data_IF_104695023316
#
_entry.id   IF_104695023316
#
_cell.length_a   1.000
_cell.length_b   1.000
_cell.length_c   1.000
_cell.angle_alpha   90.00
_cell.angle_beta   90.00
_cell.angle_gamma   90.00
#
_symmetry.space_group_name_H-M   'P 1'
#
loop_
_entity.id
_entity.type
_entity.pdbx_description
1 polymer ?
#
# COMPACT_ATOMS: atom_id res chain seq x y z
N UNK A 1 -19.06 -10.81 -4.58
CA UNK A 1 -17.90 -11.10 -3.38
C UNK A 1 -18.49 -11.99 -2.33
N UNK A 2 -17.05 -13.48 -2.51
CA UNK A 2 -17.79 -14.46 -1.59
C UNK A 2 -17.35 -14.06 -0.28
N UNK A 3 -18.97 -14.03 0.18
CA UNK A 3 -18.91 -13.58 2.15
C UNK A 3 -18.72 -14.31 2.77
N UNK A 4 -18.73 -16.40 2.37
CA UNK A 4 -18.29 -17.25 3.36
C UNK A 4 -16.48 -16.84 3.49
N UNK A 5 -15.91 -16.87 2.03
CA UNK A 5 -14.32 -16.49 2.43
C UNK A 5 -13.70 -15.58 3.28
N UNK A 6 -14.90 -14.10 3.39
CA UNK A 6 -14.30 -13.24 4.08
C UNK A 6 -14.34 -13.71 5.77
N UNK A 7 -15.38 -14.51 5.83
CA UNK A 7 -15.58 -15.15 7.20
C UNK A 7 -14.49 -15.69 7.74
N UNK A 8 -14.42 -16.55 6.81
CA UNK A 8 -13.14 -17.70 7.06
C UNK A 8 -11.58 -16.83 7.41
N UNK A 9 -11.49 -15.94 6.73
CA UNK A 9 -10.21 -15.02 6.34
C UNK A 9 -10.04 -14.11 7.90
N UNK A 10 -11.30 -14.09 8.62
CA UNK A 10 -11.70 -12.55 9.74
C UNK A 10 -11.56 -13.66 10.98
N UNK A 11 -11.02 -14.44 10.95
CA UNK A 11 -11.19 -15.55 12.68
C UNK A 11 -9.65 -16.21 12.72
N UNK A 12 -8.79 -15.98 11.58
CA UNK A 12 -7.57 -16.41 11.77
C UNK A 12 -6.80 -15.29 12.77
N UNK A 13 -5.44 -15.55 12.87
CA UNK A 13 -4.69 -14.96 13.86
C UNK A 13 -4.08 -13.57 13.14
N UNK A 14 -3.99 -12.32 13.41
CA UNK A 14 -3.84 -11.33 12.46
C UNK A 14 -2.32 -11.23 11.69
N UNK A 15 -1.42 -12.29 11.87
CA UNK A 15 -0.23 -12.25 11.14
C UNK A 15 -0.68 -13.52 10.17
N UNK A 16 -1.63 -14.52 9.85
CA UNK A 16 -2.20 -15.41 9.01
C UNK A 16 -3.34 -14.05 8.28
N UNK A 17 -3.61 -13.54 8.74
CA UNK A 17 -4.90 -12.44 8.31
C UNK A 17 -3.57 -11.78 6.70
N UNK A 18 -2.57 -11.11 7.25
CA UNK A 18 -1.86 -10.26 6.63
C UNK A 18 -0.87 -11.27 5.70
N UNK A 19 -1.01 -12.57 6.27
CA UNK A 19 0.03 -13.34 5.33
C UNK A 19 -0.74 -13.99 3.96
N UNK A 20 -1.99 -14.08 4.74
CA UNK A 20 -3.12 -14.68 3.13
C UNK A 20 -2.98 -13.17 2.32
N UNK A 21 -3.27 -12.23 3.28
CA UNK A 21 -3.96 -10.94 1.96
C UNK A 21 -2.13 -10.74 1.25
N UNK A 22 -1.32 -10.81 1.51
CA UNK A 22 0.34 -11.06 0.71
C UNK A 22 0.02 -11.77 -0.14
N UNK A 23 -0.16 -13.20 0.31
CA UNK A 23 -0.21 -14.25 -0.88
C UNK A 23 -1.17 -14.10 -1.94
N UNK A 24 -2.81 -14.17 -1.81
CA UNK A 24 -3.55 -13.47 -2.68
C UNK A 24 -2.67 -12.56 -3.90
N UNK A 25 -2.27 -11.17 -3.53
CA UNK A 25 -1.32 -9.96 -3.83
C UNK A 25 -0.15 -10.70 -4.70
N UNK A 26 0.32 -11.34 -4.23
CA UNK A 26 1.46 -12.08 -4.73
C UNK A 26 0.74 -13.12 -6.24
N UNK A 27 -0.19 -13.59 -6.22
CA UNK A 27 -0.65 -14.60 -6.59
C UNK A 27 -1.78 -13.81 -8.21
N UNK A 28 -2.06 -12.17 -7.93
CA UNK A 28 -2.55 -11.69 -8.71
C UNK A 28 -1.31 -11.01 -9.60
N UNK A 29 -0.05 -10.28 -9.17
CA UNK A 29 0.98 -9.84 -9.80
C UNK A 29 1.56 -11.31 -10.86
N UNK A 30 1.65 -12.44 -10.59
CA UNK A 30 2.47 -13.46 -11.04
C UNK A 30 2.08 -13.87 -12.25
N UNK A 31 0.43 -13.73 -12.13
CA UNK A 31 -0.49 -14.07 -13.24
C UNK A 31 -0.49 -12.86 -13.82
N UNK A 32 -0.07 -11.87 -14.13
CA UNK A 32 0.17 -10.60 -15.08
C UNK A 32 -1.23 -9.75 -14.98
N UNK A 33 -1.97 -9.61 -13.70
CA UNK A 33 -3.39 -9.63 -13.55
C UNK A 33 -3.07 -8.09 -12.79
N UNK A 34 -1.89 -7.50 -12.58
CA UNK A 34 -1.14 -6.00 -11.96
C UNK A 34 -2.40 -5.55 -13.11
N UNK A 35 -3.14 -4.64 -12.56
CA UNK A 35 -3.93 -3.26 -13.46
C UNK A 35 -2.92 -2.58 -14.30
N UNK A 36 -2.76 -2.43 -15.41
CA UNK A 36 -2.26 -0.86 -16.26
C UNK A 36 -2.23 0.31 -15.61
N UNK A 37 -1.45 1.41 -15.44
CA UNK A 37 -1.29 2.65 -14.77
C UNK A 37 -2.07 3.07 -16.14
N UNK A 38 -3.03 4.36 -15.75
CA UNK A 38 -3.39 5.25 -16.74
C UNK A 38 -2.44 6.54 -17.18
N UNK A 39 -2.22 6.88 -18.30
CA UNK A 39 -1.72 7.81 -18.83
C UNK A 39 -1.33 9.10 -17.57
N UNK A 40 -2.02 9.51 -16.78
CA UNK A 40 -2.72 10.24 -15.88
C UNK A 40 -1.81 10.07 -14.80
N UNK A 41 -1.61 8.71 -14.41
CA UNK A 41 -1.01 7.86 -13.25
C UNK A 41 0.26 8.01 -13.37
N UNK A 42 0.55 7.43 -14.52
CA UNK A 42 1.90 7.50 -15.08
C UNK A 42 2.64 8.69 -15.38
N UNK A 43 1.96 9.49 -16.27
CA UNK A 43 2.68 11.16 -15.84
C UNK A 43 3.03 11.38 -14.32
N UNK A 44 2.12 10.90 -13.34
CA UNK A 44 2.24 11.70 -11.96
C UNK A 44 3.31 11.06 -11.28
N UNK A 45 3.29 9.63 -11.56
CA UNK A 45 4.86 9.36 -11.00
C UNK A 45 5.92 9.46 -11.27
N UNK A 46 5.99 9.69 -12.93
CA UNK A 46 7.29 10.37 -13.48
C UNK A 46 7.23 11.85 -12.83
N UNK A 47 6.62 12.40 -12.95
CA UNK A 47 6.70 13.98 -11.82
C UNK A 47 7.32 13.54 -10.75
N UNK A 48 6.44 12.86 -9.97
CA UNK A 48 7.11 12.91 -8.53
C UNK A 48 8.48 12.05 -8.46
N UNK A 49 9.04 11.39 -9.59
CA UNK A 49 10.23 10.64 -9.44
C UNK A 49 11.19 11.83 -9.64
N UNK A 50 10.70 12.75 -10.50
CA UNK A 50 12.22 13.76 -11.20
C UNK A 50 11.74 14.57 -10.24
N UNK A 51 11.13 14.85 -8.92
CA UNK A 51 10.96 16.09 -8.39
C UNK A 51 11.79 15.32 -6.91
N UNK A 52 12.04 14.23 -7.05
CA UNK A 52 12.34 13.55 -5.74
C UNK A 52 13.85 13.34 -6.02
N UNK A 53 14.38 12.89 -7.18
CA UNK A 53 15.68 12.93 -7.76
C UNK A 53 16.36 14.62 -7.67
N UNK A 54 15.63 15.34 -8.25
CA UNK A 54 15.91 16.78 -7.68
C UNK A 54 16.57 17.45 -6.49
N UNK A 55 15.42 16.84 -5.52
CA UNK A 55 14.77 17.43 -4.46
C UNK A 55 15.18 16.38 -2.86
N UNK A 56 15.91 15.15 -2.78
CA UNK A 56 16.24 13.87 -2.16
C UNK A 56 16.28 14.15 -0.94
N UNK A 57 16.49 15.04 -0.43
CA UNK A 57 16.24 15.54 0.86
C UNK A 57 14.79 16.16 1.78
N UNK A 58 14.00 16.55 0.40
CA UNK A 58 12.54 17.16 0.54
C UNK A 58 11.42 15.58 1.02
N UNK A 59 11.93 15.74 2.24
CA UNK A 59 10.98 14.40 2.56
C UNK A 59 10.93 14.73 4.41
N UNK A 60 9.81 13.76 4.48
CA UNK A 60 9.44 13.65 6.31
C UNK A 60 9.97 12.43 6.91
N UNK A 61 10.81 12.76 7.90
CA UNK A 61 11.24 11.58 8.19
C UNK A 61 10.11 10.16 9.04
N UNK A 62 10.17 9.05 8.78
CA UNK A 62 9.46 8.00 9.42
C UNK A 62 8.80 8.38 10.71
N UNK A 63 9.73 8.68 11.78
CA UNK A 63 9.48 9.13 12.97
C UNK A 63 8.90 10.19 13.04
N UNK A 64 8.84 11.33 12.51
CA UNK A 64 7.81 12.32 12.16
C UNK A 64 6.54 12.34 11.62
N UNK A 65 6.35 11.49 10.44
CA UNK A 65 5.05 11.64 10.16
C UNK A 65 3.89 10.29 11.12
N UNK A 66 4.58 9.41 11.14
CA UNK A 66 4.65 8.37 12.74
C UNK A 66 4.10 9.09 14.06
N UNK A 67 4.59 10.19 14.56
CA UNK A 67 4.29 10.87 15.62
C UNK A 67 2.83 11.80 15.29
N UNK A 68 3.25 12.22 14.40
CA UNK A 68 1.57 12.70 14.05
C UNK A 68 0.29 12.39 13.78
N UNK A 69 0.88 11.26 12.94
CA UNK A 69 -0.42 9.97 12.73
C UNK A 69 -0.91 9.52 14.04
N UNK A 70 -0.18 9.18 15.12
CA UNK A 70 -0.41 8.55 16.35
C UNK A 70 -1.11 9.89 17.13
N UNK A 71 -0.52 11.02 17.05
CA UNK A 71 -1.59 12.55 17.50
C UNK A 71 -2.79 12.52 17.37
N UNK A 72 -3.04 12.49 15.93
CA UNK A 72 -4.35 12.63 15.07
C UNK A 72 -5.48 11.68 15.39
N UNK A 73 -4.86 9.99 16.01
CA UNK A 73 -5.86 9.67 16.06
C UNK A 73 -6.07 9.25 17.82
N UNK A 74 -5.53 10.06 18.65
CA UNK A 74 -6.20 10.18 19.85
C UNK A 74 -6.51 11.39 20.25
N UNK A 75 -6.84 12.49 19.26
CA UNK A 75 -7.67 13.82 19.06
C UNK A 75 -9.26 13.27 18.93
#
# INVERSE_FOLDING_TARGET
MNTQLLQQARVLDIDEQIELVEAIWDGIVSRGAAPALTEAQKTELDRRLADHLANPNDVVSWSEIKAEAIAKIRQ
#
